data_IF_406863514607
#
_entry.id   IF_406863514607
#
_cell.length_a   1.000
_cell.length_b   1.000
_cell.length_c   1.000
_cell.angle_alpha   90.00
_cell.angle_beta   90.00
_cell.angle_gamma   90.00
#
_symmetry.space_group_name_H-M   'P 1'
#
loop_
_entity.id
_entity.type
_entity.pdbx_description
1 polymer ?
#
# COMPACT_ATOMS: atom_id res chain seq x y z
N UNK A 1 15.72 14.23 -6.63
CA UNK A 1 14.63 14.49 -7.23
C UNK A 1 14.14 13.20 -8.03
N UNK A 2 12.96 12.73 -8.01
CA UNK A 2 12.38 11.46 -8.73
C UNK A 2 11.51 11.78 -9.73
N UNK A 3 11.85 11.58 -10.80
CA UNK A 3 11.40 11.89 -12.43
C UNK A 3 11.14 10.76 -12.80
N UNK A 4 9.53 10.66 -13.78
CA UNK A 4 9.13 9.97 -14.79
C UNK A 4 10.10 9.07 -15.11
N UNK A 5 9.92 7.69 -15.68
CA UNK A 5 10.93 6.80 -15.91
C UNK A 5 10.51 6.67 -17.41
N UNK A 6 9.45 7.52 -18.62
CA UNK A 6 9.30 7.24 -19.72
C UNK A 6 10.28 8.17 -20.69
N UNK A 7 10.68 7.70 -21.51
CA UNK A 7 11.15 8.30 -22.56
C UNK A 7 10.86 9.69 -23.07
N UNK A 8 11.55 10.85 -22.83
CA UNK A 8 11.00 12.15 -23.30
C UNK A 8 10.23 13.38 -22.37
N UNK A 9 10.07 12.09 -21.16
CA UNK A 9 9.30 12.91 -20.06
C UNK A 9 9.87 13.44 -19.25
N UNK A 10 9.67 15.01 -19.04
CA UNK A 10 10.03 15.52 -18.45
C UNK A 10 9.78 16.11 -16.85
N UNK A 11 8.14 15.30 -16.24
CA UNK A 11 7.56 15.49 -15.36
C UNK A 11 8.62 14.30 -14.00
N UNK A 12 8.03 15.36 -12.57
CA UNK A 12 9.01 15.04 -11.47
C UNK A 12 7.88 15.25 -10.33
N UNK A 13 8.19 14.25 -9.14
CA UNK A 13 7.12 14.38 -8.20
C UNK A 13 7.21 15.73 -7.52
N UNK A 14 8.74 16.60 -7.34
CA UNK A 14 8.86 17.40 -6.45
C UNK A 14 8.63 18.71 -7.81
N UNK A 15 8.16 18.79 -8.67
CA UNK A 15 8.34 19.82 -9.85
C UNK A 15 6.74 20.69 -9.41
N UNK A 16 6.80 21.83 -9.14
CA UNK A 16 5.68 22.25 -8.71
C UNK A 16 4.28 22.69 -9.71
N UNK A 17 5.18 22.48 -11.55
CA UNK A 17 4.10 22.54 -12.74
C UNK A 17 3.71 21.04 -12.60
N UNK A 18 3.90 20.17 -11.93
CA UNK A 18 3.45 18.55 -12.01
C UNK A 18 2.82 18.38 -10.82
N UNK A 19 2.00 19.00 -9.78
CA UNK A 19 1.14 18.85 -9.13
C UNK A 19 -0.25 18.25 -8.67
N UNK A 20 -0.77 18.37 -9.73
CA UNK A 20 -1.96 17.61 -10.36
C UNK A 20 -1.80 16.00 -11.14
N UNK A 21 -0.04 16.05 -11.64
CA UNK A 21 -0.37 14.12 -11.99
C UNK A 21 0.40 13.60 -10.47
N UNK A 22 -0.33 12.23 -10.76
CA UNK A 22 -0.14 11.41 -9.85
C UNK A 22 0.97 10.17 -10.59
N UNK A 23 1.57 9.90 -9.95
CA UNK A 23 2.82 9.22 -9.49
C UNK A 23 2.83 7.69 -9.47
N UNK A 24 3.05 6.80 -10.54
CA UNK A 24 2.52 5.16 -10.13
C UNK A 24 3.96 4.70 -10.02
N UNK A 25 3.95 3.62 -9.57
CA UNK A 25 5.39 2.75 -9.07
C UNK A 25 4.79 1.54 -10.27
N UNK A 26 6.06 0.79 -10.61
CA UNK A 26 6.40 -0.19 -11.15
C UNK A 26 5.69 -1.40 -11.20
N UNK A 27 4.92 -2.64 -11.65
CA UNK A 27 4.13 -3.58 -10.98
C UNK A 27 5.36 -4.82 -10.76
N UNK A 28 6.50 -4.58 -9.92
CA UNK A 28 7.49 -5.13 -9.41
C UNK A 28 7.05 -6.97 -9.09
N UNK A 29 5.60 -7.20 -8.73
CA UNK A 29 5.46 -8.35 -7.82
C UNK A 29 4.35 -8.74 -9.34
N UNK A 30 3.69 -8.64 -10.97
CA UNK A 30 3.18 -8.73 -11.44
C UNK A 30 4.38 -9.04 -13.08
N UNK A 31 5.01 -10.16 -12.83
CA UNK A 31 6.01 -10.06 -13.81
C UNK A 31 5.36 -9.96 -15.62
N UNK A 32 4.49 -10.54 -15.75
CA UNK A 32 3.36 -10.87 -17.05
C UNK A 32 3.24 -8.87 -17.36
N UNK A 33 2.91 -8.22 -16.02
CA UNK A 33 2.60 -6.88 -16.98
C UNK A 33 4.04 -5.93 -16.54
N UNK A 34 4.76 -6.49 -16.05
CA UNK A 34 5.95 -5.25 -15.52
C UNK A 34 6.55 -5.63 -17.16
N UNK A 35 6.20 -6.67 -17.67
CA UNK A 35 6.98 -6.97 -18.92
C UNK A 35 6.64 -6.14 -20.25
N UNK A 36 4.95 -5.54 -20.04
CA UNK A 36 4.21 -4.96 -20.94
C UNK A 36 4.82 -3.58 -20.88
N UNK A 37 4.91 -3.08 -19.17
CA UNK A 37 4.87 -2.17 -19.23
C UNK A 37 6.72 -1.64 -19.23
N UNK A 38 7.73 -2.38 -19.31
CA UNK A 38 9.29 -2.57 -20.13
C UNK A 38 9.15 -2.13 -21.55
N UNK A 39 8.35 -2.35 -22.30
CA UNK A 39 7.93 -2.25 -23.34
C UNK A 39 7.87 -1.29 -24.17
N UNK A 40 6.36 -0.92 -22.96
CA UNK A 40 6.22 0.53 -23.62
C UNK A 40 6.77 1.81 -22.98
N UNK A 41 7.93 1.70 -22.10
CA UNK A 41 8.40 3.12 -21.41
C UNK A 41 9.52 3.28 -22.42
N UNK A 42 9.92 3.02 -23.50
CA UNK A 42 11.34 3.54 -24.49
C UNK A 42 12.09 3.06 -24.11
N UNK A 43 13.05 2.15 -23.26
CA UNK A 43 13.72 1.85 -22.86
C UNK A 43 14.59 0.75 -23.05
N UNK A 44 15.64 1.02 -23.64
CA UNK A 44 16.48 -0.18 -23.89
C UNK A 44 16.86 -0.76 -22.27
N UNK A 45 17.28 -2.38 -21.88
CA UNK A 45 17.87 -2.80 -21.41
C UNK A 45 17.20 -1.82 -19.38
N UNK A 46 16.02 -1.39 -19.54
CA UNK A 46 16.05 -0.54 -18.18
C UNK A 46 15.68 -1.47 -17.18
N UNK A 47 15.82 -1.37 -15.85
CA UNK A 47 15.43 -2.66 -14.83
C UNK A 47 14.87 -1.70 -14.02
N UNK A 48 13.75 -1.73 -13.41
CA UNK A 48 12.98 -0.77 -12.50
C UNK A 48 13.05 -1.30 -10.81
N UNK A 49 13.35 -0.27 -10.50
CA UNK A 49 13.25 -0.04 -8.83
C UNK A 49 12.26 0.18 -7.97
N UNK A 50 12.25 -0.27 -7.20
CA UNK A 50 10.85 0.21 -5.99
C UNK A 50 10.72 1.79 -5.69
N UNK A 51 11.57 2.35 -6.31
CA UNK A 51 11.57 4.19 -6.51
C UNK A 51 11.33 4.42 -7.89
N UNK A 52 10.98 3.87 -9.08
CA UNK A 52 11.02 3.89 -10.54
C UNK A 52 9.55 4.14 -10.25
N UNK A 53 9.19 5.16 -11.39
CA UNK A 53 7.81 6.03 -11.18
C UNK A 53 7.10 5.91 -12.43
N UNK A 54 5.93 6.01 -13.35
CA UNK A 54 5.45 6.38 -14.30
C UNK A 54 4.37 7.51 -13.83
N UNK A 55 4.55 8.67 -14.62
CA UNK A 55 2.84 9.58 -14.19
C UNK A 55 2.02 9.24 -15.24
N UNK A 56 0.86 9.97 -14.85
CA UNK A 56 -0.37 9.56 -15.16
C UNK A 56 -0.51 9.91 -16.68
N UNK A 57 0.46 10.73 -17.04
CA UNK A 57 0.06 11.39 -18.66
C UNK A 57 0.60 10.54 -19.56
N UNK A 58 0.68 9.14 -19.02
CA UNK A 58 0.83 7.99 -19.79
C UNK A 58 0.11 6.25 -19.79
N UNK A 59 -1.29 7.31 -18.99
CA UNK A 59 -1.94 5.94 -19.05
C UNK A 59 -3.30 6.83 -19.47
N UNK A 60 -4.48 5.70 -20.42
CA UNK A 60 -5.60 6.31 -20.52
C UNK A 60 -6.30 6.30 -19.58
N UNK A 61 -7.29 7.53 -19.79
CA UNK A 61 -8.35 7.97 -18.79
C UNK A 61 -9.48 7.11 -18.20
N UNK A 62 -9.47 5.91 -19.27
CA UNK A 62 -10.16 4.89 -18.78
C UNK A 62 -9.25 3.74 -18.36
N UNK A 63 -8.03 3.75 -17.47
CA UNK A 63 -7.62 2.88 -16.92
C UNK A 63 -7.39 3.08 -15.73
N UNK A 64 -8.26 4.38 -15.00
CA UNK A 64 -8.49 5.05 -13.72
C UNK A 64 -9.65 4.05 -13.21
N UNK A 65 -9.37 4.40 -11.94
CA UNK A 65 -10.54 4.06 -11.04
C UNK A 65 -10.54 4.88 -10.03
N UNK A 66 -11.41 5.65 -9.25
CA UNK A 66 -11.56 6.24 -8.06
C UNK A 66 -11.15 5.41 -6.67
N UNK A 67 -10.49 5.36 -5.71
CA UNK A 67 -10.43 4.88 -4.68
C UNK A 67 -12.01 5.76 -4.14
N UNK A 68 -12.95 4.83 -3.57
CA UNK A 68 -14.64 5.08 -3.00
C UNK A 68 -13.79 5.65 -1.48
N UNK A 69 -13.10 5.45 -0.84
CA UNK A 69 -13.19 6.02 0.19
C UNK A 69 -11.81 7.49 0.31
N UNK A 70 -10.59 7.33 -0.44
CA UNK A 70 -10.01 8.58 -0.34
C UNK A 70 -9.96 8.99 -1.67
N UNK A 71 -11.14 8.85 -2.19
CA UNK A 71 -11.04 10.17 -4.04
C UNK A 71 -9.94 9.80 -4.53
N UNK A 72 -9.09 8.96 -4.05
CA UNK A 72 -7.72 9.47 -4.49
C UNK A 72 -7.75 8.53 -6.31
N UNK A 73 -7.16 8.94 -7.40
CA UNK A 73 -7.02 8.34 -8.55
C UNK A 73 -6.25 7.31 -8.26
N UNK A 74 -6.60 5.91 -9.14
CA UNK A 74 -5.45 4.27 -8.99
C UNK A 74 -5.47 4.11 -10.25
N UNK A 75 -4.69 3.28 -10.67
CA UNK A 75 -4.57 2.49 -11.91
C UNK A 75 -5.48 1.21 -11.35
N UNK A 76 -6.19 0.67 -12.62
CA UNK A 76 -6.72 -1.06 -12.69
C UNK A 76 -5.85 -1.53 -12.58
N UNK A 77 -5.59 -2.68 -12.16
CA UNK A 77 -4.81 -3.64 -11.78
C UNK A 77 -4.12 -4.45 -13.53
N UNK A 78 -4.77 -4.25 -14.60
CA UNK A 78 -4.21 -4.60 -15.49
C UNK A 78 -4.30 -3.01 -17.07
N UNK A 79 -3.62 -2.07 -16.21
CA UNK A 79 -3.46 -1.11 -16.88
C UNK A 79 -2.35 -0.89 -17.59
N UNK A 80 -1.75 -0.45 -18.42
CA UNK A 80 -0.67 -0.48 -19.34
C UNK A 80 -0.48 1.12 -19.89
N UNK A 81 0.63 1.31 -19.50
CA UNK A 81 1.20 2.39 -20.07
C UNK A 81 1.05 2.53 -21.70
N UNK A 82 0.76 3.46 -21.96
CA UNK A 82 0.73 4.09 -23.49
C UNK A 82 1.63 5.50 -23.94
N UNK A 83 2.69 5.09 -24.67
CA UNK A 83 3.49 6.11 -25.28
C UNK A 83 2.33 6.87 -26.48
N UNK A 84 2.05 8.30 -25.94
CA UNK A 84 1.75 8.83 -26.55
C UNK A 84 2.76 9.88 -27.06
N UNK A 85 3.43 9.28 -28.71
CA UNK A 85 4.11 10.07 -29.29
C UNK A 85 3.12 11.74 -29.42
N UNK A 86 3.70 11.83 -28.53
CA UNK A 86 3.89 13.73 -28.47
C UNK A 86 4.59 14.55 -29.38
N UNK A 87 4.55 14.13 -30.40
CA UNK A 87 4.84 14.94 -31.79
C UNK A 87 4.83 16.01 -31.57
N UNK A 88 6.12 17.22 -31.00
CA UNK A 88 6.21 18.96 -31.27
C UNK A 88 5.57 18.57 -32.35
N UNK A 89 4.73 19.73 -32.89
CA UNK A 89 4.58 20.17 -34.37
C UNK A 89 5.50 20.96 -35.05
N UNK A 90 5.92 20.25 -36.18
CA UNK A 90 6.99 21.10 -37.19
C UNK A 90 6.79 20.40 -38.43
N UNK A 91 6.24 20.82 -39.49
CA UNK A 91 6.05 21.06 -40.99
C UNK A 91 6.96 20.32 -41.93
N UNK A 92 6.40 19.98 -42.73
CA UNK A 92 7.27 19.38 -44.15
C UNK A 92 8.34 19.61 -45.01
N UNK A 93 9.51 19.78 -44.60
CA UNK A 93 9.94 19.85 -46.39
C UNK A 93 10.36 18.92 -47.10
N UNK A 94 10.55 18.57 -47.95
CA UNK A 94 10.55 17.29 -49.02
C UNK A 94 12.28 17.66 -49.57
N UNK A 95 12.71 16.36 -49.97
CA UNK A 95 14.09 16.50 -50.36
C UNK A 95 14.36 15.19 -50.52
N UNK A 96 14.21 14.39 -51.67
CA UNK A 96 14.65 12.72 -52.10
C UNK A 96 15.74 13.33 -53.04
N UNK A 97 16.65 12.04 -53.87
CA UNK A 97 17.80 11.59 -53.48
C UNK A 97 18.92 11.64 -54.04
N UNK A 98 20.07 10.63 -53.60
CA UNK A 98 21.26 10.74 -54.86
C UNK A 98 21.78 9.36 -54.17
N UNK A 99 21.73 8.47 -55.05
CA UNK A 99 22.19 7.01 -55.48
C UNK A 99 23.73 7.18 -56.07
N UNK A 100 24.25 5.35 -55.28
CA UNK A 100 25.60 5.18 -55.80
C UNK A 100 25.66 3.78 -54.84
N UNK A 101 25.36 2.34 -55.80
CA UNK A 101 26.61 1.57 -55.97
C UNK A 101 27.58 0.83 -54.97
N UNK A 102 28.14 -0.40 -54.76
CA UNK A 102 27.77 -1.82 -55.33
C UNK A 102 28.32 -2.52 -54.76
N UNK A 103 28.02 -4.26 -55.43
CA UNK A 103 28.12 -5.14 -54.73
C UNK A 103 29.38 -5.68 -54.41
N UNK A 104 29.45 -6.92 -53.25
CA UNK A 104 29.57 -8.15 -53.68
C UNK A 104 29.53 -9.19 -52.74
N UNK A 105 29.10 -10.12 -53.44
CA UNK A 105 28.82 -11.64 -53.12
C UNK A 105 29.87 -12.77 -52.98
N UNK A 106 30.17 -13.17 -51.86
CA UNK A 106 30.32 -14.38 -52.02
C UNK A 106 31.05 -14.86 -50.03
N UNK A 107 30.15 -16.17 -49.91
CA UNK A 107 30.95 -17.54 -48.79
C UNK A 107 31.69 -18.28 -49.74
N UNK A 108 32.22 -19.58 -48.89
CA UNK A 108 32.89 -19.61 -47.46
C UNK A 108 34.25 -20.38 -47.54
N UNK A 109 35.66 -20.02 -47.10
CA UNK A 109 36.47 -21.02 -47.10
C UNK A 109 36.74 -21.82 -45.74
N UNK A 110 36.92 -22.48 -46.13
CA UNK A 110 37.69 -23.67 -45.09
C UNK A 110 39.05 -23.54 -44.51
N UNK A 111 39.58 -23.57 -43.27
CA UNK A 111 40.49 -24.21 -42.95
C UNK A 111 40.30 -25.13 -41.75
N UNK A 112 41.01 -26.28 -41.32
CA UNK A 112 41.20 -27.21 -40.45
C UNK A 112 42.68 -26.92 -39.63
N UNK A 113 42.26 -26.98 -38.61
CA UNK A 113 43.28 -27.23 -37.34
C UNK A 113 42.80 -27.07 -36.02
N UNK A 114 42.70 -27.99 -34.94
CA UNK A 114 43.33 -27.92 -33.76
C UNK A 114 42.97 -28.54 -32.37
N UNK A 115 43.15 -29.66 -32.63
CA UNK A 115 42.42 -30.78 -31.88
C UNK A 115 43.16 -30.67 -30.30
N UNK A 116 42.12 -30.34 -29.52
CA UNK A 116 42.70 -30.37 -27.90
C UNK A 116 41.65 -30.65 -27.65
N UNK A 117 42.07 -31.97 -26.85
CA UNK A 117 41.38 -32.76 -25.90
C UNK A 117 40.81 -31.84 -24.75
N UNK A 118 39.20 -31.50 -24.82
CA UNK A 118 38.47 -31.13 -23.48
C UNK A 118 37.80 -32.10 -23.14
N UNK A 119 38.30 -33.05 -22.10
CA UNK A 119 36.87 -33.65 -21.58
C UNK A 119 35.64 -32.87 -21.73
N UNK A 120 34.80 -33.24 -22.57
CA UNK A 120 33.59 -32.33 -22.18
C UNK A 120 32.60 -33.39 -21.42
N UNK A 121 31.69 -33.18 -20.39
CA UNK A 121 31.10 -33.44 -19.86
C UNK A 121 29.78 -32.72 -20.65
N UNK A 122 29.37 -33.25 -21.75
CA UNK A 122 27.84 -32.76 -22.47
C UNK A 122 26.50 -33.25 -21.44
N UNK A 123 26.09 -32.24 -20.68
CA UNK A 123 25.26 -32.78 -19.48
C UNK A 123 23.80 -32.62 -20.65
N UNK A 124 23.15 -33.90 -20.36
CA UNK A 124 21.87 -34.13 -21.60
C UNK A 124 20.95 -33.30 -21.41
N UNK A 125 20.01 -33.28 -22.37
CA UNK A 125 18.83 -32.14 -21.84
C UNK A 125 18.00 -32.47 -20.89
N UNK A 126 18.30 -33.46 -20.81
CA UNK A 126 17.26 -34.46 -19.49
C UNK A 126 18.03 -34.32 -18.21
N UNK A 127 19.35 -34.02 -17.60
CA UNK A 127 20.05 -33.54 -16.31
C UNK A 127 20.14 -32.18 -16.46
N UNK A 128 20.12 -31.30 -17.37
CA UNK A 128 19.58 -30.08 -17.46
C UNK A 128 17.87 -29.68 -16.59
N UNK A 129 17.06 -30.42 -17.14
CA UNK A 129 15.94 -30.59 -17.38
C UNK A 129 15.08 -30.83 -15.81
N UNK A 130 16.19 -31.79 -15.27
CA UNK A 130 15.67 -32.60 -13.98
C UNK A 130 16.61 -31.54 -13.19
N UNK A 131 17.57 -30.92 -13.12
CA UNK A 131 18.17 -29.84 -12.56
C UNK A 131 17.34 -28.72 -12.31
N UNK A 132 16.74 -28.33 -13.06
CA UNK A 132 15.73 -27.05 -13.45
C UNK A 132 14.28 -27.60 -12.38
N UNK A 133 13.75 -28.76 -12.87
CA UNK A 133 13.31 -28.94 -11.65
C UNK A 133 13.06 -28.91 -9.91
N UNK A 134 14.37 -29.94 -9.84
CA UNK A 134 14.93 -29.86 -8.44
C UNK A 134 15.05 -28.35 -7.66
N UNK A 135 15.75 -27.43 -8.45
CA UNK A 135 15.62 -25.72 -8.27
C UNK A 135 14.64 -25.46 -7.85
N UNK A 136 13.64 -25.43 -8.75
CA UNK A 136 12.19 -25.08 -8.37
C UNK A 136 11.39 -25.37 -7.39
N UNK A 137 11.94 -27.05 -7.11
CA UNK A 137 11.36 -27.65 -6.09
C UNK A 137 11.50 -27.11 -4.57
N UNK A 138 13.18 -26.60 -4.74
CA UNK A 138 14.28 -26.03 -3.38
C UNK A 138 13.44 -24.60 -3.01
N UNK A 139 13.19 -24.20 -4.36
CA UNK A 139 12.93 -22.84 -4.08
C UNK A 139 11.24 -22.63 -3.97
N UNK A 140 10.35 -23.65 -3.62
CA UNK A 140 9.38 -24.12 -3.45
C UNK A 140 8.88 -24.06 -1.90
N UNK A 141 10.40 -25.60 -1.60
CA UNK A 141 10.30 -25.39 -0.12
C UNK A 141 10.85 -24.26 0.98
N UNK A 142 12.17 -23.03 0.35
CA UNK A 142 12.61 -22.23 0.91
C UNK A 142 11.30 -21.05 1.15
N UNK A 143 10.23 -20.80 0.03
CA UNK A 143 9.25 -20.01 0.47
C UNK A 143 8.62 -20.02 1.15
N UNK A 144 8.03 -21.82 1.14
CA UNK A 144 7.07 -22.19 2.59
C UNK A 144 7.51 -22.40 3.32
N UNK A 145 8.84 -22.55 3.96
CA UNK A 145 9.77 -21.91 5.49
C UNK A 145 9.94 -20.58 5.48
N UNK A 146 10.00 -20.05 4.40
CA UNK A 146 9.83 -18.17 4.77
C UNK A 146 8.49 -17.78 5.32
N UNK A 147 7.72 -18.32 4.91
CA UNK A 147 6.19 -18.31 5.06
C UNK A 147 5.62 -18.83 5.70
N UNK A 148 5.93 -19.27 6.74
CA UNK A 148 5.92 -20.13 7.92
C UNK A 148 6.28 -18.97 8.98
N UNK A 149 7.39 -18.13 8.84
CA UNK A 149 7.88 -17.74 9.76
C UNK A 149 6.96 -16.30 10.11
N UNK A 150 6.57 -15.61 8.71
CA UNK A 150 5.70 -14.43 8.84
C UNK A 150 4.67 -13.90 9.72
N UNK A 151 5.26 -13.07 10.12
CA UNK A 151 3.23 -12.65 10.80
C UNK A 151 2.68 -12.29 10.56
N UNK A 152 1.82 -12.82 10.07
CA UNK A 152 0.79 -13.03 9.32
C UNK A 152 -0.65 -13.71 10.36
N UNK A 153 -2.10 -13.56 10.09
CA UNK A 153 -2.90 -13.92 10.73
C UNK A 153 -2.95 -15.39 10.89
N UNK A 154 -2.26 -15.84 9.57
CA UNK A 154 -2.42 -17.85 9.39
C UNK A 154 -1.70 -18.52 10.38
N UNK A 155 -0.25 -17.54 10.72
CA UNK A 155 0.50 -18.33 11.55
C UNK A 155 0.73 -17.84 12.69
N UNK A 156 -0.49 -17.69 13.42
CA UNK A 156 -0.50 -16.97 14.64
C UNK A 156 -0.72 -18.35 15.39
N UNK A 157 -0.41 -18.66 15.84
CA UNK A 157 -0.20 -20.29 16.70
C UNK A 157 -1.32 -20.94 17.40
N UNK A 158 -2.39 -19.91 18.47
CA UNK A 158 -3.34 -20.03 18.85
C UNK A 158 -4.54 -19.09 19.05
N UNK A 159 -5.39 -18.84 19.75
CA UNK A 159 -6.24 -18.35 20.26
C UNK A 159 -5.97 -17.00 21.34
N UNK A 160 -5.28 -17.52 22.43
CA UNK A 160 -4.68 -16.84 23.20
C UNK A 160 -4.07 -15.77 22.72
N UNK A 161 -2.51 -16.59 21.48
CA UNK A 161 -2.33 -15.16 21.03
C UNK A 161 -2.88 -14.55 19.86
N UNK A 162 -3.78 -14.76 19.45
CA UNK A 162 -4.72 -14.50 18.29
C UNK A 162 -4.97 -13.05 19.42
N UNK A 163 -5.81 -13.48 20.78
CA UNK A 163 -6.80 -12.51 21.34
C UNK A 163 -5.47 -11.29 22.17
N UNK A 164 -4.35 -11.90 22.41
CA UNK A 164 -3.64 -10.98 22.70
C UNK A 164 -3.14 -9.85 22.01
N UNK A 165 -3.02 -10.30 20.51
CA UNK A 165 -3.02 -8.99 19.37
C UNK A 165 -3.83 -8.41 18.98
N UNK A 166 -4.87 -9.35 19.03
CA UNK A 166 -6.11 -8.70 17.76
C UNK A 166 -7.37 -7.90 19.17
N UNK A 167 -7.88 -8.87 19.87
CA UNK A 167 -8.87 -8.45 20.72
C UNK A 167 -9.98 -9.89 20.81
N UNK A 168 -9.67 -10.41 19.48
CA UNK A 168 -10.49 -11.66 18.92
C UNK A 168 -10.27 -13.00 19.34
N UNK A 169 -10.79 -14.23 19.06
CA UNK A 169 -10.54 -15.57 18.29
C UNK A 169 -10.05 -15.71 17.49
N UNK A 170 -9.54 -16.52 16.59
CA UNK A 170 -8.92 -16.76 15.08
C UNK A 170 -10.33 -16.40 14.48
N UNK A 171 -11.57 -17.58 15.16
CA UNK A 171 -12.55 -17.44 14.19
C UNK A 171 -13.50 -16.26 14.06
N UNK A 172 -13.02 -15.64 15.38
CA UNK A 172 -13.99 -14.38 15.92
C UNK A 172 -13.44 -12.98 14.62
N UNK A 173 -12.25 -13.63 14.20
CA UNK A 173 -11.28 -12.45 13.58
C UNK A 173 -11.80 -12.50 12.20
N UNK A 174 -12.07 -13.93 11.63
CA UNK A 174 -12.75 -14.40 10.62
C UNK A 174 -13.97 -13.93 10.20
N UNK A 175 -14.64 -14.24 11.10
CA UNK A 175 -16.19 -13.69 11.29
C UNK A 175 -16.64 -11.61 11.05
N UNK A 176 -15.40 -11.21 11.80
CA UNK A 176 -15.21 -9.58 11.53
C UNK A 176 -15.01 -9.13 10.44
N UNK A 177 -13.71 -10.02 10.21
CA UNK A 177 -12.95 -9.81 8.61
C UNK A 177 -14.29 -9.65 7.16
N UNK A 178 -14.71 -10.53 7.22
CA UNK A 178 -15.95 -11.38 6.39
C UNK A 178 -17.50 -9.93 6.47
N UNK A 179 -18.05 -9.99 8.13
CA UNK A 179 -19.17 -9.38 8.21
C UNK A 179 -19.05 -7.48 7.61
N UNK A 180 -17.62 -7.41 8.13
CA UNK A 180 -16.70 -5.97 7.61
C UNK A 180 -17.03 -5.31 5.98
N UNK A 181 -16.30 -7.33 5.41
CA UNK A 181 -16.52 -7.06 3.69
C UNK A 181 -15.30 -6.22 3.22
N UNK A 182 -14.26 -6.05 4.08
CA UNK A 182 -13.36 -4.84 3.53
C UNK A 182 -12.34 -5.39 2.50
N UNK A 183 -12.25 -6.86 1.93
CA UNK A 183 -11.52 -7.19 0.74
C UNK A 183 -11.59 -5.95 -0.36
N UNK A 184 -12.37 -6.33 -0.88
CA UNK A 184 -12.38 -5.58 -2.54
C UNK A 184 -11.40 -3.94 -1.93
N UNK A 185 -12.41 -3.07 -0.72
CA UNK A 185 -12.33 -1.53 -0.19
C UNK A 185 -10.60 -1.45 0.06
N UNK A 186 -9.61 -2.32 0.76
CA UNK A 186 -8.55 -2.86 0.94
C UNK A 186 -7.62 -2.64 -0.18
N UNK A 187 -8.16 -3.54 -1.17
CA UNK A 187 -7.63 -3.62 -2.35
C UNK A 187 -7.04 -2.32 -2.84
N UNK A 188 -8.08 -0.87 -2.89
CA UNK A 188 -8.14 -0.27 -4.02
C UNK A 188 -6.70 0.74 -3.21
N UNK A 189 -6.57 0.24 -1.88
CA UNK A 189 -5.00 1.06 -1.77
C UNK A 189 -3.96 1.00 -2.29
N UNK A 190 -3.89 0.06 -3.37
CA UNK A 190 -2.63 -0.45 -4.06
C UNK A 190 -1.44 -0.52 -3.15
N UNK A 191 -1.59 -1.47 -2.52
CA UNK A 191 -0.74 -2.07 -0.97
C UNK A 191 0.01 -3.02 -1.56
N UNK A 192 0.99 -3.14 -0.95
CA UNK A 192 2.37 -4.27 -0.85
C UNK A 192 2.11 -5.78 -0.27
N UNK A 193 0.90 -5.58 0.62
CA UNK A 193 0.07 -6.84 2.15
C UNK A 193 -1.11 -6.83 1.42
N UNK A 194 -1.09 -8.80 1.94
CA UNK A 194 -2.90 -8.81 1.22
C UNK A 194 -3.31 -7.95 2.24
N UNK A 195 -5.15 -7.60 1.99
CA UNK A 195 -6.02 -6.74 2.58
C UNK A 195 -6.19 -7.75 3.95
N UNK A 196 -6.15 -8.66 3.95
CA UNK A 196 -6.39 -9.37 5.70
C UNK A 196 -5.40 -9.31 6.54
N UNK A 197 -4.24 -9.35 5.69
CA UNK A 197 -2.53 -9.10 6.30
C UNK A 197 -3.25 -7.31 7.32
N UNK A 198 -3.40 -6.45 6.40
CA UNK A 198 -3.08 -5.07 6.60
C UNK A 198 -4.88 -4.69 7.60
N UNK A 199 -5.53 -5.60 7.46
CA UNK A 199 -6.61 -5.57 8.67
C UNK A 199 -6.38 -6.43 9.92
N UNK A 200 -5.03 -6.79 9.76
CA UNK A 200 -4.32 -7.60 11.07
C UNK A 200 -3.65 -6.87 11.78
N UNK A 201 -2.68 -5.76 10.72
CA UNK A 201 -1.83 -4.81 11.67
C UNK A 201 -3.03 -3.67 12.06
N UNK A 202 -3.86 -3.87 11.65
CA UNK A 202 -4.52 -2.67 12.05
C UNK A 202 -5.27 -2.87 13.60
N UNK A 203 -5.87 -3.69 13.20
CA UNK A 203 -6.27 -4.64 15.10
C UNK A 203 -5.16 -4.60 15.93
N UNK A 204 -4.16 -5.36 15.39
CA UNK A 204 -2.89 -5.35 15.99
C UNK A 204 -2.52 -4.09 16.78
N UNK A 205 -2.59 -3.01 16.04
CA UNK A 205 -2.26 -1.41 16.62
C UNK A 205 -3.22 -0.97 17.63
N UNK A 206 -4.62 -1.53 17.22
CA UNK A 206 -5.67 -0.83 17.78
C UNK A 206 -5.07 -1.38 19.70
N UNK A 207 -5.41 -2.52 19.49
CA UNK A 207 -5.28 -3.28 20.57
C UNK A 207 -4.10 -3.31 21.46
N UNK A 208 -2.70 -3.26 21.22
CA UNK A 208 -1.92 -3.40 21.79
C UNK A 208 -1.07 -2.23 21.75
N UNK A 209 -1.50 -0.73 21.38
CA UNK A 209 -0.58 0.51 20.90
C UNK A 209 0.64 0.68 20.83
N UNK A 210 1.52 -0.69 19.73
CA UNK A 210 2.50 -0.31 19.46
C UNK A 210 2.69 0.55 18.35
N UNK A 211 4.08 0.99 18.47
CA UNK A 211 4.89 2.38 17.91
C UNK A 211 4.60 1.56 16.43
N UNK A 212 4.17 2.52 15.33
CA UNK A 212 4.43 2.40 14.11
C UNK A 212 6.07 1.71 14.00
N UNK A 213 7.24 2.38 14.20
CA UNK A 213 8.71 1.36 14.27
C UNK A 213 8.37 -0.27 14.38
N UNK A 214 7.70 -0.26 15.58
CA UNK A 214 7.96 -2.23 15.88
C UNK A 214 7.05 -2.58 14.49
N UNK A 215 5.95 -2.42 14.30
CA UNK A 215 5.43 -2.67 13.15
C UNK A 215 5.79 -3.00 11.91
N UNK A 216 6.85 -1.58 11.20
CA UNK A 216 7.41 -1.41 10.69
C UNK A 216 8.09 -3.39 10.65
N UNK A 217 9.12 -3.12 11.49
CA UNK A 217 10.00 -4.60 11.88
C UNK A 217 9.03 -5.78 11.85
N UNK A 218 8.42 -6.33 12.11
CA UNK A 218 7.36 -7.31 12.36
C UNK A 218 6.55 -7.59 11.00
N UNK A 219 6.22 -6.49 10.22
CA UNK A 219 5.71 -6.90 9.11
C UNK A 219 6.55 -6.36 7.95
N UNK A 220 7.90 -6.07 7.83
CA UNK A 220 8.66 -6.07 7.34
C UNK A 220 8.50 -5.01 5.66
N UNK A 221 8.03 -3.60 6.24
CA UNK A 221 7.59 -2.74 5.38
C UNK A 221 8.10 -1.48 6.05
N UNK A 222 7.86 -0.14 5.50
CA UNK A 222 8.33 1.04 6.23
C UNK A 222 6.97 1.37 6.93
N UNK A 223 7.48 2.02 8.04
CA UNK A 223 6.79 2.89 9.06
C UNK A 223 5.90 4.07 8.29
N UNK A 224 6.44 4.79 7.34
CA UNK A 224 5.21 5.45 7.02
C UNK A 224 4.21 4.42 5.63
N UNK A 225 4.50 3.43 5.52
CA UNK A 225 3.72 2.27 5.58
C UNK A 225 2.60 1.52 5.99
N UNK A 226 3.02 2.04 7.19
CA UNK A 226 2.53 1.44 8.55
C UNK A 226 0.98 2.78 8.66
N UNK A 227 1.97 3.56 8.58
CA UNK A 227 1.15 4.65 8.91
C UNK A 227 -0.17 4.71 8.19
N UNK A 228 0.25 4.63 6.70
CA UNK A 228 -0.45 5.14 5.55
C UNK A 228 -1.51 3.55 5.66
N UNK A 229 -1.55 2.39 5.71
CA UNK A 229 -2.33 1.32 6.38
C UNK A 229 -3.39 1.38 7.56
N UNK A 230 -2.89 2.04 8.41
CA UNK A 230 -4.12 2.35 9.39
C UNK A 230 -5.16 3.51 9.07
N UNK A 231 -4.25 4.59 8.75
CA UNK A 231 -5.06 5.87 8.37
C UNK A 231 -6.20 5.34 7.10
N UNK A 232 -5.82 4.52 6.02
CA UNK A 232 -6.74 3.75 5.64
C UNK A 232 -7.63 2.82 5.58
N UNK A 233 -7.32 1.86 6.42
CA UNK A 233 -8.38 1.16 7.23
C UNK A 233 -9.28 1.59 8.15
N UNK A 234 -8.87 2.94 8.94
CA UNK A 234 -9.60 3.60 9.49
C UNK A 234 -10.88 4.59 8.91
N UNK A 235 -10.30 4.88 7.50
CA UNK A 235 -11.30 5.47 6.24
C UNK A 235 -11.94 4.81 6.32
N UNK A 236 -11.98 3.49 5.54
CA UNK A 236 -12.58 2.42 5.18
C UNK A 236 -13.54 2.01 5.93
N UNK A 237 -13.48 1.54 7.63
CA UNK A 237 -13.89 1.06 8.50
C UNK A 237 -15.26 2.31 9.06
N UNK A 238 -14.23 3.74 9.36
CA UNK A 238 -15.72 4.84 9.49
C UNK A 238 -16.90 4.83 8.21
N UNK A 239 -16.17 4.67 7.37
CA UNK A 239 -17.35 5.17 6.40
C UNK A 239 -18.82 3.78 5.90
N UNK A 240 -17.97 2.71 6.60
CA UNK A 240 -19.01 1.15 6.89
C UNK A 240 -19.71 1.21 7.96
N UNK A 241 -18.96 2.12 9.03
CA UNK A 241 -19.75 2.00 10.56
C UNK A 241 -20.65 3.42 10.51
N UNK A 242 -20.26 4.13 10.10
CA UNK A 242 -20.86 6.00 10.31
C UNK A 242 -22.43 5.86 10.36
N UNK A 243 -22.63 4.82 9.55
CA UNK A 243 -24.26 4.43 9.34
C UNK A 243 -25.10 3.71 10.78
N UNK A 244 -23.62 3.07 11.83
CA UNK A 244 -23.78 2.45 13.02
C UNK A 244 -24.35 3.75 13.78
N UNK A 245 -25.73 3.97 14.00
CA UNK A 245 -26.14 4.65 15.04
C UNK A 245 -26.08 4.41 16.73
N UNK A 246 -24.46 3.56 17.19
CA UNK A 246 -24.47 3.39 18.11
C UNK A 246 -24.70 4.46 19.36
N UNK A 247 -24.81 5.97 18.76
CA UNK A 247 -25.24 7.05 19.47
C UNK A 247 -26.57 7.21 19.36
N UNK A 248 -27.38 6.94 20.41
CA UNK A 248 -28.58 7.14 20.50
C UNK A 248 -29.11 8.66 20.81
N UNK A 249 -30.37 9.58 19.96
CA UNK A 249 -30.55 10.77 19.86
C UNK A 249 -30.90 10.65 21.47
N UNK A 250 -30.74 12.51 21.82
CA UNK A 250 -30.61 12.96 22.99
C UNK A 250 -32.23 12.68 23.54
N UNK A 251 -33.57 12.58 22.69
CA UNK A 251 -34.78 12.30 23.41
C UNK A 251 -34.62 11.22 23.82
N UNK A 252 -34.26 10.08 22.72
CA UNK A 252 -33.87 8.65 23.66
C UNK A 252 -33.11 8.32 24.80
N UNK A 253 -32.34 9.32 24.93
CA UNK A 253 -31.11 8.83 26.47
C UNK A 253 -31.79 9.60 27.74
N UNK A 254 -32.42 10.70 27.36
CA UNK A 254 -33.42 11.90 28.27
C UNK A 254 -34.35 10.66 28.84
N UNK A 255 -35.35 9.73 28.23
CA UNK A 255 -36.39 8.93 28.27
C UNK A 255 -36.08 8.39 28.95
N UNK A 256 -34.87 7.05 28.76
CA UNK A 256 -34.08 6.51 29.61
C UNK A 256 -33.75 6.56 30.85
N UNK A 257 -33.06 8.07 31.32
CA UNK A 257 -32.13 8.11 32.12
C UNK A 257 -32.56 8.57 33.18
N UNK A 258 -31.92 8.16 34.42
CA UNK A 258 -32.31 7.52 35.95
C UNK A 258 -32.29 8.83 36.61
N UNK A 259 -33.47 8.97 37.25
CA UNK A 259 -34.05 10.38 37.78
C UNK A 259 -32.60 11.23 38.67
N UNK A 260 -32.32 10.60 39.45
CA UNK A 260 -30.48 10.79 40.19
C UNK A 260 -29.96 11.50 39.09
N UNK A 261 -29.91 10.80 38.04
CA UNK A 261 -28.67 11.51 37.33
C UNK A 261 -29.06 13.04 36.51
N UNK A 262 -30.52 13.19 36.60
CA UNK A 262 -31.04 14.78 35.99
C UNK A 262 -30.78 15.80 36.85
N UNK A 263 -30.57 15.89 38.09
CA UNK A 263 -30.21 16.86 38.55
C UNK A 263 -28.87 17.75 38.61
N UNK A 264 -28.16 16.70 37.94
CA UNK A 264 -26.51 17.42 37.69
C UNK A 264 -25.92 17.13 36.19
N UNK A 265 -26.90 16.13 35.79
CA UNK A 265 -26.51 15.68 34.26
C UNK A 265 -27.42 15.23 32.86
N UNK A 266 -28.56 16.58 33.11
CA UNK A 266 -29.63 16.31 32.23
C UNK A 266 -29.19 16.54 30.57
N UNK A 267 -27.77 16.98 30.17
CA UNK A 267 -27.38 17.20 29.05
C UNK A 267 -26.55 16.25 28.86
N UNK A 268 -25.87 15.23 29.47
CA UNK A 268 -25.06 14.45 29.44
C UNK A 268 -25.69 13.17 28.58
N UNK A 269 -24.97 12.94 27.28
CA UNK A 269 -26.03 12.24 26.67
C UNK A 269 -24.94 10.59 26.36
N UNK A 270 -23.90 10.28 26.72
CA UNK A 270 -22.99 9.22 26.74
C UNK A 270 -22.36 9.58 28.06
N UNK A 271 -21.81 8.45 28.77
CA UNK A 271 -20.53 8.30 30.14
C UNK A 271 -19.65 7.53 29.04
N UNK A 272 -18.32 7.98 28.59
CA UNK A 272 -17.39 7.63 28.15
C UNK A 272 -16.29 7.18 28.97
N UNK A 273 -16.41 5.87 29.41
CA UNK A 273 -15.06 5.13 30.49
C UNK A 273 -14.00 5.10 29.81
N UNK A 274 -12.84 6.16 30.73
CA UNK A 274 -11.42 5.83 29.42
C UNK A 274 -10.52 6.24 30.39
N UNK A 275 -9.74 5.16 30.33
CA UNK A 275 -8.37 5.40 31.24
C UNK A 275 -7.21 6.87 30.89
N UNK A 276 -7.28 7.65 31.80
CA UNK A 276 -6.65 9.03 31.99
C UNK A 276 -4.99 8.58 32.16
N UNK A 277 -4.30 8.79 31.46
CA UNK A 277 -3.13 8.60 31.74
C UNK A 277 -2.33 10.33 31.89
N UNK A 278 -1.86 10.65 32.71
CA UNK A 278 -1.30 12.00 33.06
C UNK A 278 -0.21 12.07 31.71
N UNK A 279 0.03 13.16 30.81
CA UNK A 279 0.85 13.62 30.24
C UNK A 279 1.55 14.81 30.78
N UNK A 280 3.11 14.72 30.64
CA UNK A 280 3.48 16.21 30.90
C UNK A 280 3.72 17.40 30.16
N UNK A 281 2.88 18.16 30.82
CA UNK A 281 2.36 19.21 30.17
C UNK A 281 3.51 20.32 29.98
N UNK A 282 4.00 20.77 28.72
CA UNK A 282 4.96 21.95 28.54
C UNK A 282 4.91 22.83 29.22
N UNK A 283 5.93 23.71 29.83
CA UNK A 283 5.58 24.81 30.82
C UNK A 283 5.11 25.96 30.54
N UNK A 284 5.00 26.04 28.85
CA UNK A 284 5.18 27.12 27.91
C UNK A 284 3.77 27.33 26.92
N UNK A 285 2.92 28.03 26.74
CA UNK A 285 1.55 28.47 26.25
C UNK A 285 1.87 28.26 24.53
N UNK A 286 3.66 28.23 24.05
CA UNK A 286 3.41 28.14 22.72
C UNK A 286 4.14 26.91 22.14
N UNK A 287 5.17 25.81 23.64
CA UNK A 287 5.06 24.89 23.37
C UNK A 287 3.95 23.77 23.71
N UNK A 288 2.88 24.07 24.57
CA UNK A 288 1.47 23.27 24.69
C UNK A 288 0.88 23.45 22.82
N UNK A 289 0.97 24.39 22.50
CA UNK A 289 0.36 25.12 21.24
C UNK A 289 0.94 24.12 20.22
N UNK A 290 2.45 24.25 20.09
CA UNK A 290 3.12 23.12 19.07
C UNK A 290 2.68 21.46 19.83
N UNK A 291 2.65 21.21 21.27
CA UNK A 291 2.58 19.65 21.36
C UNK A 291 0.90 19.00 20.86
N UNK A 292 -0.09 20.19 21.40
CA UNK A 292 -1.08 19.89 20.88
C UNK A 292 -1.98 19.85 19.35
N UNK A 293 -0.56 20.69 18.21
CA UNK A 293 -0.31 20.55 16.94
C UNK A 293 -0.15 19.02 16.14
N UNK A 294 1.19 19.00 16.97
CA UNK A 294 1.52 17.05 16.68
C UNK A 294 0.57 16.15 16.94
N UNK A 295 -0.42 16.36 18.26
CA UNK A 295 -1.31 15.46 18.66
C UNK A 295 -2.71 15.42 17.99
N UNK A 296 -2.88 16.51 16.88
CA UNK A 296 -4.02 17.09 16.45
C UNK A 296 -4.45 15.80 15.46
N UNK A 297 -4.43 14.34 15.06
CA UNK A 297 -4.91 13.36 14.65
C UNK A 297 -5.85 13.14 15.72
N UNK A 298 -5.78 13.32 16.58
CA UNK A 298 -7.39 13.02 18.02
C UNK A 298 -8.07 13.85 18.01
N UNK A 299 -7.83 15.68 17.81
CA UNK A 299 -8.94 16.58 17.95
C UNK A 299 -10.09 16.31 16.64
N UNK A 300 -10.11 16.07 15.53
CA UNK A 300 -10.96 15.68 14.72
C UNK A 300 -12.28 15.24 14.96
N UNK A 301 -12.27 14.60 16.18
CA UNK A 301 -13.47 13.90 16.90
C UNK A 301 -14.03 14.93 17.96
N UNK A 302 -13.25 15.80 18.49
CA UNK A 302 -14.00 16.68 19.31
C UNK A 302 -14.87 17.66 19.36
N UNK A 303 -15.46 18.33 18.25
CA UNK A 303 -16.13 19.28 17.92
C UNK A 303 -17.61 19.33 18.21
N UNK A 304 -17.84 18.33 19.18
CA UNK A 304 -19.39 18.59 19.98
C UNK A 304 -19.32 18.03 21.33
N UNK A 305 -17.94 17.82 21.91
CA UNK A 305 -18.04 17.51 23.56
C UNK A 305 -17.19 18.60 24.36
N UNK A 306 -18.31 19.16 25.60
CA UNK A 306 -17.61 20.13 26.20
C UNK A 306 -16.98 19.34 27.34
N UNK A 307 -15.52 18.61 27.09
CA UNK A 307 -14.36 18.46 28.03
C UNK A 307 -13.84 19.60 28.59
N UNK A 308 -13.71 19.91 29.92
CA UNK A 308 -12.74 20.60 30.28
C UNK A 308 -11.61 20.55 30.22
N UNK A 309 -10.68 21.16 29.68
CA UNK A 309 -8.90 20.45 29.95
C UNK A 309 -8.25 19.26 30.28
N UNK A 310 -8.12 18.69 29.70
CA UNK A 310 -7.11 17.50 29.45
C UNK A 310 -7.43 16.37 28.31
N UNK A 311 -6.29 15.95 27.84
CA UNK A 311 -6.08 15.25 26.63
C UNK A 311 -6.50 13.59 26.97
N UNK A 312 -7.60 13.11 25.73
CA UNK A 312 -8.11 11.87 26.16
C UNK A 312 -6.91 10.91 24.82
N UNK A 313 -6.68 9.61 25.48
CA UNK A 313 -6.24 8.56 24.66
C UNK A 313 -7.52 7.56 25.02
N UNK A 314 -8.16 7.16 23.71
CA UNK A 314 -9.64 6.24 23.93
C UNK A 314 -9.24 4.74 23.69
N UNK A 315 -9.46 4.19 24.93
CA UNK A 315 -10.05 2.75 24.67
C UNK A 315 -11.60 2.84 24.70
N UNK A 316 -12.55 2.56 23.96
CA UNK A 316 -13.73 2.66 24.27
C UNK A 316 -14.05 1.16 24.44
N UNK A 317 -14.56 1.04 25.75
CA UNK A 317 -15.64 0.04 26.17
C UNK A 317 -17.04 0.37 26.18
N UNK A 318 -17.50 0.00 25.38
CA UNK A 318 -19.11 0.65 25.69
C UNK A 318 -19.68 -0.48 26.72
N UNK A 319 -20.06 -0.11 27.85
CA UNK A 319 -21.36 -0.53 28.90
C UNK A 319 -22.77 -0.59 27.80
#
# INVERSE_FOLDING_TARGET
>A
MRYCCVVGCSNAKAKTDCRDKTFFKFPLKNSQLLQVWLKNIGRQGFMPSCSSLICSDHFEENSYSTCRFTKRRLLKQEAVPIIFSKTPKQTPKVGLPSSATDGNNMQPDGTKHGMHSVSSQTETFTDVSDRMNKLKDELKELQDSLGKKAFIPENISNDTQMKALTGFTKERFSCVYSFLNVEEDLQTGNFCKRPVDIFFLFLVKLRTGISNEFLSVLFEISDSTVSRYFTFVMTVLYEKLKLLYIFPSKSKVVESMPRQFYSENRDCRFIVDCTEFPIQKPNSPANDLQFLQKHKYFKRYDRHYAVRDHQLHFTVILW
#
